data_IF_454557003154
#
_entry.id   IF_454557003154
#
_cell.length_a   1.000
_cell.length_b   1.000
_cell.length_c   1.000
_cell.angle_alpha   90.00
_cell.angle_beta   90.00
_cell.angle_gamma   90.00
#
_symmetry.space_group_name_H-M   'P 1'
#
loop_
_entity.id
_entity.type
_entity.pdbx_description
1 polymer ?
#
# COMPACT_ATOMS: atom_id res chain seq x y z
N UNK A 1 -3.78 -12.37 -54.03
CA UNK A 1 -3.41 -13.13 -52.97
C UNK A 1 -2.56 -12.35 -51.93
N UNK A 2 -3.34 -12.53 -50.72
CA UNK A 2 -3.48 -12.06 -49.37
C UNK A 2 -2.71 -12.54 -48.65
N UNK A 3 -1.19 -12.10 -48.18
CA UNK A 3 0.31 -12.47 -47.55
C UNK A 3 -0.83 -12.69 -45.82
N UNK A 4 -0.67 -13.28 -45.21
CA UNK A 4 -0.60 -13.34 -44.10
C UNK A 4 0.58 -13.34 -43.10
N UNK A 5 1.03 -12.32 -42.17
CA UNK A 5 1.99 -12.09 -42.11
C UNK A 5 2.48 -13.21 -40.83
N UNK A 6 2.75 -14.10 -41.29
CA UNK A 6 2.92 -15.31 -39.89
C UNK A 6 3.54 -14.62 -38.75
N UNK A 7 3.40 -14.15 -37.58
CA UNK A 7 3.72 -13.73 -36.12
C UNK A 7 4.20 -14.88 -35.53
N UNK A 8 5.51 -15.14 -35.94
CA UNK A 8 5.85 -16.45 -34.77
C UNK A 8 6.39 -15.85 -33.22
N UNK A 9 5.32 -16.25 -32.58
CA UNK A 9 5.58 -15.68 -30.64
C UNK A 9 6.64 -16.81 -31.02
N UNK A 10 7.45 -16.53 -29.97
CA UNK A 10 8.88 -17.35 -29.29
C UNK A 10 8.29 -17.17 -28.02
N UNK A 11 7.73 -18.69 -27.25
CA UNK A 11 7.34 -18.56 -26.22
C UNK A 11 8.47 -19.07 -25.27
N UNK A 12 9.93 -18.62 -24.77
CA UNK A 12 10.50 -19.40 -24.00
C UNK A 12 10.44 -19.50 -22.59
N UNK A 13 9.94 -20.81 -22.28
CA UNK A 13 10.20 -20.85 -20.55
C UNK A 13 11.02 -21.40 -20.08
N UNK A 14 11.68 -21.51 -19.04
CA UNK A 14 12.94 -21.52 -18.23
C UNK A 14 12.01 -22.45 -16.91
N UNK A 15 12.73 -23.12 -16.14
CA UNK A 15 12.80 -24.62 -15.47
C UNK A 15 12.99 -23.89 -14.22
N UNK A 16 13.20 -22.13 -14.34
CA UNK A 16 13.02 -21.38 -12.84
C UNK A 16 12.16 -20.39 -12.98
N UNK A 17 11.73 -20.58 -11.67
CA UNK A 17 10.41 -19.65 -11.65
C UNK A 17 10.80 -18.55 -11.22
N UNK A 18 10.76 -17.23 -11.98
CA UNK A 18 10.93 -15.43 -11.62
C UNK A 18 10.00 -15.46 -10.60
N UNK A 19 10.58 -14.81 -9.80
CA UNK A 19 9.45 -13.88 -8.97
C UNK A 19 8.68 -13.43 -9.11
N UNK A 20 7.29 -13.71 -9.11
CA UNK A 20 6.30 -12.89 -9.61
C UNK A 20 5.79 -11.49 -8.61
N UNK A 21 5.13 -11.02 -8.80
CA UNK A 21 4.66 -9.77 -8.10
C UNK A 21 3.69 -10.43 -6.89
N UNK A 22 3.92 -10.55 -5.85
CA UNK A 22 2.18 -11.24 -4.47
C UNK A 22 1.38 -10.29 -4.90
N UNK A 23 0.03 -11.24 -4.69
CA UNK A 23 -1.14 -10.86 -5.40
C UNK A 23 -1.88 -9.55 -4.43
N UNK A 24 -1.41 -9.78 -3.06
CA UNK A 24 -1.41 -8.62 -1.98
C UNK A 24 -0.81 -7.20 -1.99
N UNK A 25 0.40 -6.82 -3.00
CA UNK A 25 0.73 -6.23 -3.16
C UNK A 25 0.21 -5.01 -3.95
N UNK A 26 -0.95 -5.47 -4.63
CA UNK A 26 -1.82 -4.17 -4.86
C UNK A 26 -2.31 -3.55 -3.98
N UNK A 27 -2.90 -4.32 -3.07
CA UNK A 27 -3.39 -3.68 -1.94
C UNK A 27 -3.10 -2.74 -0.81
N UNK A 28 -1.49 -3.30 -0.58
CA UNK A 28 -0.68 -2.54 -0.10
C UNK A 28 0.09 -0.85 -0.81
N UNK A 29 -0.34 -0.75 -2.17
CA UNK A 29 0.05 0.37 -3.34
C UNK A 29 -1.00 1.08 -2.58
N UNK A 30 -2.65 0.67 -2.56
CA UNK A 30 -4.04 1.26 -2.40
C UNK A 30 -3.52 1.83 -1.37
N UNK A 31 -3.21 1.24 -0.22
CA UNK A 31 -3.42 1.20 1.56
C UNK A 31 -2.36 2.69 1.26
N UNK A 32 -0.98 2.59 0.83
CA UNK A 32 -0.14 3.92 1.14
C UNK A 32 0.03 5.07 0.26
N UNK A 33 -0.96 5.06 -0.88
CA UNK A 33 -1.40 5.91 -1.65
C UNK A 33 -2.15 6.93 -0.65
N UNK A 34 -3.20 6.00 0.02
CA UNK A 34 -4.17 6.46 0.92
C UNK A 34 -4.06 7.15 2.10
N UNK A 35 -2.42 6.73 2.56
CA UNK A 35 -2.26 7.19 4.00
C UNK A 35 -1.29 8.26 3.30
N UNK A 36 -0.91 8.55 2.30
CA UNK A 36 0.01 9.66 1.56
C UNK A 36 -1.28 10.57 1.16
N UNK A 37 -2.01 10.15 0.96
CA UNK A 37 -2.60 11.70 0.13
C UNK A 37 -3.56 11.85 1.75
N UNK A 38 -3.48 11.40 2.53
CA UNK A 38 -4.52 12.09 3.36
C UNK A 38 -3.29 12.75 4.77
N UNK A 39 -1.97 12.47 4.36
CA UNK A 39 -1.31 13.22 5.28
C UNK A 39 -0.26 12.37 6.45
N UNK A 40 -1.25 10.73 6.51
CA UNK A 40 -0.92 10.67 7.61
C UNK A 40 0.55 10.06 8.05
N UNK A 41 1.21 10.03 6.64
CA UNK A 41 2.77 9.37 7.06
C UNK A 41 4.01 10.78 7.31
N UNK A 42 3.34 11.75 6.83
CA UNK A 42 3.88 13.03 7.41
C UNK A 42 3.69 13.04 8.53
N UNK A 43 2.04 13.00 9.41
CA UNK A 43 1.77 13.00 10.71
C UNK A 43 2.72 12.31 11.64
N UNK A 44 2.97 11.27 11.32
CA UNK A 44 3.30 9.95 12.01
C UNK A 44 4.78 10.27 11.72
N UNK A 45 5.26 10.66 11.26
CA UNK A 45 6.79 11.37 11.49
C UNK A 45 7.08 12.37 12.65
N UNK A 46 6.16 13.64 12.38
CA UNK A 46 6.17 14.51 13.54
C UNK A 46 5.61 14.37 15.16
N UNK A 47 4.65 13.45 14.81
CA UNK A 47 4.07 13.21 16.11
C UNK A 47 4.56 12.05 17.29
N UNK A 48 4.95 11.20 16.14
CA UNK A 48 5.52 9.46 16.62
C UNK A 48 6.97 9.78 17.28
N UNK A 49 6.75 10.27 18.34
CA UNK A 49 8.75 10.57 18.52
C UNK A 49 9.28 9.18 19.20
N UNK A 50 10.34 8.69 18.65
CA UNK A 50 10.97 7.74 19.23
C UNK A 50 12.15 8.09 19.00
N UNK A 51 12.87 7.53 20.31
CA UNK A 51 14.42 7.79 20.64
C UNK A 51 15.19 7.93 19.90
N UNK A 52 15.43 8.79 18.75
CA UNK A 52 16.21 8.61 17.50
C UNK A 52 17.87 8.08 17.76
N UNK A 53 17.85 7.76 18.74
CA UNK A 53 19.44 7.28 18.85
C UNK A 53 19.90 5.46 18.88
N UNK A 54 18.45 4.91 19.17
CA UNK A 54 18.83 3.69 19.41
C UNK A 54 18.25 2.80 17.70
N UNK A 55 17.60 3.21 16.63
CA UNK A 55 17.03 2.16 15.83
C UNK A 55 18.26 2.60 14.32
N UNK A 56 19.41 3.86 14.29
CA UNK A 56 20.14 4.07 13.55
C UNK A 56 19.39 4.24 12.45
N UNK A 57 19.52 4.19 11.20
CA UNK A 57 18.75 4.64 9.70
C UNK A 57 17.47 4.93 9.72
N UNK A 58 16.97 3.87 10.46
CA UNK A 58 15.11 3.74 10.31
C UNK A 58 14.48 4.25 11.48
N UNK A 59 13.25 5.06 10.95
CA UNK A 59 12.43 5.69 11.43
C UNK A 59 10.78 5.08 11.19
N UNK A 60 10.07 5.50 12.08
CA UNK A 60 8.67 4.54 12.39
C UNK A 60 8.25 3.84 11.26
N UNK A 61 8.07 4.74 9.90
CA UNK A 61 7.47 4.63 9.05
C UNK A 61 7.65 2.88 8.20
N UNK A 62 9.14 3.16 8.36
CA UNK A 62 9.64 2.04 8.04
C UNK A 62 8.94 0.59 8.60
N UNK A 63 9.25 0.45 9.86
CA UNK A 63 8.49 -0.55 10.40
C UNK A 63 7.07 -0.51 10.13
N UNK A 64 6.17 0.33 10.37
CA UNK A 64 4.60 0.29 10.18
C UNK A 64 4.35 -0.30 8.41
N UNK A 65 5.88 0.36 7.76
CA UNK A 65 5.49 -0.70 6.14
C UNK A 65 5.47 -1.88 6.12
N UNK A 66 6.28 -2.22 7.06
CA UNK A 66 6.53 -3.77 6.91
C UNK A 66 5.45 -4.56 7.84
N UNK A 67 4.60 -4.03 8.77
CA UNK A 67 3.36 -3.90 9.53
C UNK A 67 2.25 -3.99 8.80
N UNK A 68 2.19 -3.12 8.16
CA UNK A 68 0.85 -3.20 6.85
C UNK A 68 1.02 -3.92 5.59
N UNK A 69 2.50 -3.94 5.25
CA UNK A 69 2.56 -5.36 4.33
C UNK A 69 1.97 -6.95 5.07
N UNK A 70 2.66 -7.03 6.01
CA UNK A 70 2.50 -8.15 6.62
C UNK A 70 1.22 -8.84 6.84
N UNK A 71 0.24 -7.43 7.61
CA UNK A 71 -1.27 -7.60 8.26
C UNK A 71 -2.00 -7.73 6.49
N UNK A 72 -1.78 -7.06 5.40
CA UNK A 72 -2.52 -7.27 3.99
C UNK A 72 -2.31 -8.49 3.55
N UNK A 73 -0.97 -8.93 3.68
CA UNK A 73 -0.23 -10.37 3.18
C UNK A 73 -0.67 -11.58 3.58
N UNK A 74 -1.86 -11.51 4.78
CA UNK A 74 -2.19 -13.05 4.94
C UNK A 74 -1.20 -13.83 4.99
N UNK A 75 0.20 -13.70 5.17
CA UNK A 75 0.88 -14.80 5.23
C UNK A 75 1.06 -15.21 6.83
N UNK A 76 1.18 -16.54 7.14
CA UNK A 76 0.83 -16.69 8.62
C UNK A 76 2.18 -17.08 9.44
N UNK A 77 3.32 -16.66 8.73
CA UNK A 77 4.67 -16.26 9.22
C UNK A 77 5.64 -14.88 8.69
N UNK A 78 5.92 -14.34 9.66
CA UNK A 78 6.79 -13.26 9.20
C UNK A 78 7.81 -13.54 8.16
N UNK A 79 8.98 -14.79 8.68
CA UNK A 79 8.57 -15.77 7.82
C UNK A 79 8.42 -15.82 6.13
N UNK A 80 7.55 -16.22 5.81
CA UNK A 80 6.97 -16.55 4.09
C UNK A 80 6.90 -14.79 3.98
N UNK A 81 6.33 -14.19 4.62
CA UNK A 81 6.08 -12.21 4.15
C UNK A 81 7.68 -12.13 3.56
N UNK A 82 8.60 -12.23 4.44
CA UNK A 82 9.71 -11.67 4.13
C UNK A 82 10.28 -12.16 3.03
N UNK A 83 10.45 -13.09 2.53
CA UNK A 83 10.78 -14.31 1.37
C UNK A 83 10.29 -13.92 0.11
N UNK A 84 9.10 -13.59 0.38
CA UNK A 84 7.87 -13.13 -0.40
C UNK A 84 8.10 -11.79 -1.17
N UNK A 85 8.48 -10.97 0.14
CA UNK A 85 8.85 -9.33 -0.30
C UNK A 85 10.08 -9.09 -1.11
N UNK A 86 11.17 -10.05 -0.64
CA UNK A 86 12.78 -9.55 -0.54
C UNK A 86 13.02 -9.31 -2.36
N UNK A 87 12.22 -9.80 -3.19
CA UNK A 87 12.50 -9.53 -4.56
C UNK A 87 12.19 -7.83 -5.20
N UNK A 88 10.89 -7.61 -4.19
CA UNK A 88 10.08 -6.54 -5.10
C UNK A 88 10.32 -5.40 -2.96
N UNK A 89 11.77 -5.09 -2.08
CA UNK A 89 11.79 -4.71 -1.35
C UNK A 89 12.39 -3.30 -1.96
N UNK A 90 13.06 -2.52 -2.68
CA UNK A 90 13.08 -1.72 -2.96
C UNK A 90 11.63 -0.39 -3.67
N UNK A 91 11.05 -1.31 -4.47
CA UNK A 91 9.70 -0.92 -4.81
C UNK A 91 8.20 -0.58 -3.69
N UNK A 92 8.75 -1.84 -2.68
CA UNK A 92 7.58 -1.74 -1.78
C UNK A 92 7.76 -0.49 -0.68
N UNK A 93 9.25 -0.79 -0.20
CA UNK A 93 9.40 0.40 0.79
C UNK A 93 9.25 1.79 -0.17
N UNK A 94 9.54 2.00 -1.31
CA UNK A 94 9.40 3.68 -1.92
C UNK A 94 7.75 4.06 -1.88
N UNK A 95 7.07 2.98 -1.80
CA UNK A 95 5.34 3.12 -1.34
C UNK A 95 5.72 4.04 -0.44
N UNK A 96 6.33 3.40 0.85
CA UNK A 96 6.34 4.46 2.32
C UNK A 96 7.25 5.92 2.01
N UNK A 97 7.90 6.26 1.05
CA UNK A 97 9.49 7.05 0.48
C UNK A 97 10.23 6.59 1.48
N UNK A 98 10.40 5.51 1.36
CA UNK A 98 11.68 4.69 2.02
C UNK A 98 12.55 4.35 1.44
N UNK A 99 13.80 3.45 1.22
CA UNK A 99 14.74 3.38 0.63
C UNK A 99 15.05 1.83 1.44
N UNK A 100 15.23 1.43 2.56
CA UNK A 100 15.84 0.43 3.65
C UNK A 100 14.75 -0.42 3.99
N UNK A 101 14.31 -1.81 3.81
CA UNK A 101 13.55 -2.34 4.48
C UNK A 101 14.48 -3.07 5.49
N UNK A 102 13.56 -2.80 7.17
CA UNK A 102 14.13 -3.30 8.16
C UNK A 102 14.68 -5.12 8.38
N UNK A 103 15.16 -5.67 8.68
CA UNK A 103 15.20 -6.92 8.94
C UNK A 103 14.32 -7.52 10.16
N UNK A 104 14.36 -8.32 10.32
CA UNK A 104 13.51 -9.24 10.89
C UNK A 104 13.70 -8.73 12.42
N UNK A 105 14.90 -8.97 12.71
CA UNK A 105 15.66 -8.64 14.01
C UNK A 105 15.05 -7.44 14.45
N UNK A 106 15.56 -6.25 13.49
CA UNK A 106 15.31 -5.03 13.87
C UNK A 106 14.12 -4.14 14.12
N UNK A 107 12.64 -5.15 13.04
CA UNK A 107 11.44 -5.28 13.70
C UNK A 107 11.44 -5.71 15.14
N UNK A 108 12.07 -6.93 15.89
CA UNK A 108 11.35 -7.54 16.81
C UNK A 108 11.36 -6.38 17.57
N UNK A 109 13.15 -6.31 17.58
CA UNK A 109 13.69 -5.01 18.81
C UNK A 109 13.24 -3.59 18.81
N UNK A 110 12.34 -3.06 17.63
CA UNK A 110 11.51 -2.07 17.80
C UNK A 110 10.13 -2.24 18.42
N UNK A 111 9.60 -3.77 18.51
CA UNK A 111 8.50 -3.83 18.54
C UNK A 111 8.56 -3.96 20.51
N UNK A 112 9.78 -4.70 20.36
CA UNK A 112 10.19 -5.23 22.00
C UNK A 112 10.38 -3.13 22.81
N UNK A 113 10.49 -2.24 22.19
CA UNK A 113 11.15 -1.04 23.26
C UNK A 113 9.75 0.22 22.26
N UNK A 114 8.87 -0.40 22.02
CA UNK A 114 7.77 0.57 21.79
C UNK A 114 7.02 1.42 22.93
N UNK A 115 7.27 2.75 23.06
CA UNK A 115 7.08 2.90 24.46
C UNK A 115 5.34 3.54 24.36
N UNK A 116 4.84 3.17 25.00
CA UNK A 116 3.28 3.25 25.08
C UNK A 116 2.99 4.90 24.75
N UNK A 117 3.86 5.48 25.04
CA UNK A 117 3.17 7.21 24.81
C UNK A 117 3.39 6.94 22.75
N UNK A 118 4.02 6.71 22.46
CA UNK A 118 4.05 6.27 20.55
C UNK A 118 3.44 5.30 20.37
N UNK A 119 2.76 4.30 20.93
CA UNK A 119 1.10 3.19 20.87
C UNK A 119 0.40 4.32 20.83
N UNK A 120 -0.17 5.34 21.64
CA UNK A 120 -1.37 6.51 22.19
C UNK A 120 -1.01 6.77 20.99
N UNK A 121 0.03 7.72 20.81
CA UNK A 121 0.31 8.91 19.54
C UNK A 121 -0.23 7.75 17.75
N UNK A 122 0.15 6.60 17.66
CA UNK A 122 -0.22 6.36 16.89
C UNK A 122 -1.70 5.99 16.49
N UNK A 123 -2.24 5.25 18.06
CA UNK A 123 -3.72 4.69 17.82
C UNK A 123 -4.46 6.17 17.63
N UNK A 124 -4.22 7.08 18.73
CA UNK A 124 -4.73 8.55 18.11
C UNK A 124 -4.52 9.09 16.59
N UNK A 125 -3.49 9.27 15.87
CA UNK A 125 -3.21 9.36 14.77
C UNK A 125 -4.26 8.51 13.56
N UNK A 126 -4.25 7.51 13.69
CA UNK A 126 -5.19 6.55 13.20
C UNK A 126 -6.72 6.63 13.13
N UNK A 127 -6.87 6.58 14.28
CA UNK A 127 -8.53 7.04 14.90
C UNK A 127 -9.02 8.49 14.42
N UNK A 128 -8.56 9.40 14.65
CA UNK A 128 -8.09 10.46 13.81
C UNK A 128 -8.57 10.53 12.44
N UNK A 129 -7.45 10.07 12.01
CA UNK A 129 -7.93 9.87 10.45
C UNK A 129 -9.14 9.23 10.68
N UNK A 130 -9.53 8.24 10.85
CA UNK A 130 -10.56 6.99 10.42
C UNK A 130 -11.68 8.36 10.80
N UNK A 131 -12.01 9.03 11.86
CA UNK A 131 -12.84 9.73 12.60
C UNK A 131 -13.27 10.77 11.21
N UNK A 132 -12.30 11.29 10.82
CA UNK A 132 -12.70 12.38 9.68
C UNK A 132 -12.98 12.18 8.22
N UNK A 133 -13.27 11.11 8.66
CA UNK A 133 -13.70 10.34 7.06
C UNK A 133 -15.32 9.97 7.15
N UNK A 134 -16.50 10.54 6.66
CA UNK A 134 -17.74 10.37 6.60
C UNK A 134 -17.07 8.82 6.00
N UNK A 135 -17.68 7.71 7.01
CA UNK A 135 -17.84 5.94 6.43
C UNK A 135 -18.99 5.87 5.22
N UNK A 136 -19.40 7.05 4.76
CA UNK A 136 -20.66 7.12 3.73
C UNK A 136 -20.12 7.12 2.03
N UNK A 137 -20.29 5.81 1.63
CA UNK A 137 -20.73 5.48 0.13
C UNK A 137 -19.93 5.54 -1.13
N UNK A 138 -19.25 5.02 -1.77
CA UNK A 138 -19.03 5.22 -3.10
C UNK A 138 -20.62 5.19 -3.75
N UNK A 139 -21.55 6.27 -3.64
CA UNK A 139 -22.48 6.10 -4.66
C UNK A 139 -22.44 7.94 -5.90
N UNK A 140 -21.52 7.74 -5.99
CA UNK A 140 -21.66 8.30 -7.64
C UNK A 140 -20.61 8.16 -8.71
N UNK A 141 -20.03 6.58 -8.62
CA UNK A 141 -19.04 6.51 -9.85
C UNK A 141 -19.45 5.27 -10.65
N UNK A 142 -21.09 5.22 -10.80
CA UNK A 142 -21.64 4.42 -11.63
C UNK A 142 -23.23 4.77 -11.86
N UNK A 143 -23.30 6.35 -12.25
CA UNK A 143 -24.83 6.49 -12.80
C UNK A 143 -24.42 6.26 -14.63
N UNK A 144 -24.81 5.22 -14.56
CA UNK A 144 -24.38 4.86 -16.40
C UNK A 144 -25.37 6.05 -16.43
N UNK A 145 -25.07 7.15 -17.36
CA UNK A 145 -25.86 7.93 -18.26
C UNK A 145 -26.05 6.88 -19.24
N UNK A 146 -27.40 6.62 -19.16
CA UNK A 146 -28.29 6.26 -20.46
C UNK A 146 -28.35 7.09 -21.46
N UNK A 147 -27.77 6.88 -22.99
CA UNK A 147 -27.62 8.10 -24.07
C UNK A 147 -29.05 7.33 -24.68
N UNK A 148 -29.91 7.27 -24.24
CA UNK A 148 -31.45 7.59 -24.82
C UNK A 148 -32.47 8.28 -24.28
N UNK A 149 -32.12 9.02 -23.65
CA UNK A 149 -33.05 10.05 -22.90
C UNK A 149 -33.13 11.50 -24.15
N UNK A 150 -33.68 11.13 -25.29
CA UNK A 150 -34.27 11.88 -26.02
C UNK A 150 -35.71 12.83 -25.23
N UNK A 151 -35.75 13.43 -24.64
CA UNK A 151 -36.68 14.35 -24.31
C UNK A 151 -36.81 15.16 -25.28
N UNK A 152 -37.29 15.90 -26.63
CA UNK A 152 -37.89 16.81 -27.07
C UNK A 152 -38.97 16.82 -26.80
N UNK A 153 -39.30 18.24 -26.40
CA UNK A 153 -40.41 18.72 -25.88
C UNK A 153 -40.05 20.03 -25.29
N UNK A 154 -39.77 21.40 -25.71
CA UNK A 154 -41.35 21.96 -26.10
C UNK A 154 -40.86 23.14 -25.41
N UNK A 155 -40.64 24.34 -25.70
CA UNK A 155 -41.43 25.68 -25.48
C UNK A 155 -40.80 27.01 -26.69
N UNK A 156 -41.69 27.14 -27.50
CA UNK A 156 -42.17 28.75 -27.55
C UNK A 156 -42.03 29.49 -26.47
N UNK A 157 -41.20 30.31 -27.30
CA UNK A 157 -41.62 31.83 -27.20
C UNK A 157 -41.76 32.70 -28.78
#
# INVERSE_FOLDING_TARGET
MTSTVDGSIIVQTSSESAPSIPSWFGEVVLIAKHLRKNGVLTKVNEKVRFARRRFGHYEVIDFLAVLFGYAISGERTLEAFYQRLQPFAGPFMALFERDQLPARSTLSRFLAQLPDASIQALRTLFLDDLLARPLTKERQRGELKDPRRRTVGGLRY
#
